data_IF_208154323717
#
_entry.id   IF_208154323717
#
_cell.length_a   1.000
_cell.length_b   1.000
_cell.length_c   1.000
_cell.angle_alpha   90.00
_cell.angle_beta   90.00
_cell.angle_gamma   90.00
#
_symmetry.space_group_name_H-M   'P 1'
#
loop_
_entity.id
_entity.type
_entity.pdbx_description
1 polymer ?
#
# COMPACT_ATOMS: atom_id res chain seq x y z
N UNK A 1 -13.36 52.96 42.64
CA UNK A 1 -11.59 52.57 43.71
C UNK A 1 -10.81 51.93 42.71
N UNK A 2 -10.31 51.92 41.79
CA UNK A 2 -8.91 52.15 41.65
C UNK A 2 -7.83 51.05 41.96
N UNK A 3 -7.04 50.66 41.15
CA UNK A 3 -6.48 50.72 39.47
C UNK A 3 -5.85 49.91 39.31
N UNK A 4 -5.31 49.40 38.37
CA UNK A 4 -4.67 50.07 37.23
C UNK A 4 -3.50 49.05 37.00
N UNK A 5 -2.77 49.30 35.39
CA UNK A 5 -1.27 48.63 35.39
C UNK A 5 -1.45 47.35 34.71
N UNK A 6 -1.78 46.77 33.58
CA UNK A 6 -1.03 46.92 31.73
C UNK A 6 0.28 46.27 31.83
N UNK A 7 0.89 44.90 31.29
CA UNK A 7 1.91 45.14 30.38
C UNK A 7 1.20 44.77 29.03
N UNK A 8 1.69 44.94 27.95
CA UNK A 8 1.28 44.77 26.45
C UNK A 8 3.15 43.85 25.72
N UNK A 9 2.50 43.24 24.67
CA UNK A 9 3.27 42.62 23.78
C UNK A 9 4.66 42.53 24.10
N UNK A 10 5.40 41.22 23.32
CA UNK A 10 6.47 41.54 22.49
C UNK A 10 6.10 39.70 21.62
N UNK A 11 5.79 40.18 20.33
CA UNK A 11 5.83 39.02 19.52
C UNK A 11 7.40 39.19 18.76
N UNK A 12 7.92 37.92 18.45
CA UNK A 12 9.02 37.81 18.26
C UNK A 12 9.27 37.13 16.32
N UNK A 13 8.59 37.93 15.40
CA UNK A 13 8.71 37.70 13.88
C UNK A 13 10.38 37.65 13.57
N UNK A 14 11.06 35.99 12.53
CA UNK A 14 12.23 36.05 12.59
C UNK A 14 11.98 35.93 10.69
N UNK A 15 12.51 37.42 10.41
CA UNK A 15 12.22 37.76 9.00
C UNK A 15 13.78 38.16 8.39
N UNK A 16 14.25 37.57 7.40
CA UNK A 16 15.34 37.76 6.22
C UNK A 16 16.60 37.98 6.91
N UNK A 17 17.50 37.05 6.21
CA UNK A 17 18.81 37.55 5.35
C UNK A 17 18.59 37.01 4.03
N UNK A 18 18.49 37.75 3.44
CA UNK A 18 18.82 37.87 1.90
C UNK A 18 20.07 39.02 1.74
N UNK A 19 21.20 38.23 1.47
CA UNK A 19 22.15 39.26 0.39
C UNK A 19 24.04 38.33 0.12
N UNK A 20 24.18 37.81 0.05
CA UNK A 20 25.67 37.53 -1.06
C UNK A 20 25.43 37.00 -2.15
N UNK A 21 25.83 38.28 -2.96
CA UNK A 21 25.63 37.35 -4.64
C UNK A 21 27.44 37.88 -4.91
N UNK A 22 28.23 37.47 -5.26
CA UNK A 22 29.21 37.94 -5.76
C UNK A 22 29.96 36.48 -6.26
N UNK A 23 29.60 36.08 -7.51
CA UNK A 23 30.43 36.47 -8.58
C UNK A 23 31.77 36.40 -8.64
N UNK A 24 33.13 34.99 -9.54
CA UNK A 24 34.10 35.73 -9.78
C UNK A 24 34.14 34.27 -10.54
N UNK A 25 34.48 34.00 -12.08
CA UNK A 25 35.14 33.17 -12.85
C UNK A 25 34.97 32.07 -13.34
N UNK A 26 34.93 31.38 -14.65
CA UNK A 26 35.05 30.26 -15.14
C UNK A 26 36.10 29.98 -15.84
N UNK A 27 36.63 28.62 -15.75
CA UNK A 27 37.23 28.71 -16.90
C UNK A 27 36.78 27.89 -18.35
N UNK A 28 36.84 29.16 -19.67
CA UNK A 28 36.65 28.86 -20.64
C UNK A 28 38.21 28.36 -20.97
N UNK A 29 38.62 27.14 -21.60
CA UNK A 29 39.48 27.39 -22.62
C UNK A 29 39.49 25.59 -23.66
N UNK A 30 39.14 25.69 -25.26
CA UNK A 30 40.13 24.80 -25.85
C UNK A 30 38.87 23.96 -26.45
N UNK A 31 37.99 24.10 -27.50
CA UNK A 31 37.20 23.60 -28.15
C UNK A 31 38.91 22.19 -29.12
N UNK A 32 39.01 21.69 -28.88
CA UNK A 32 39.50 20.09 -29.87
C UNK A 32 39.05 19.15 -30.15
N UNK A 33 38.21 19.52 -31.59
CA UNK A 33 37.34 18.27 -32.02
C UNK A 33 37.64 17.17 -31.90
N UNK A 34 37.29 16.30 -31.23
CA UNK A 34 37.56 14.46 -31.91
C UNK A 34 36.09 13.92 -31.97
N UNK A 35 35.97 13.81 -32.61
CA UNK A 35 34.84 12.80 -33.63
C UNK A 35 34.70 11.66 -33.35
N UNK A 36 34.14 11.36 -31.97
CA UNK A 36 33.97 10.20 -31.41
C UNK A 36 32.86 9.42 -32.20
N UNK A 37 33.22 8.50 -33.37
CA UNK A 37 32.50 8.03 -34.08
C UNK A 37 31.38 7.12 -33.44
N UNK A 38 30.51 7.43 -33.53
CA UNK A 38 29.17 6.43 -32.77
C UNK A 38 28.92 4.83 -33.77
N UNK A 39 29.78 4.21 -33.79
CA UNK A 39 30.04 2.77 -34.36
C UNK A 39 30.48 2.12 -33.79
N UNK A 40 30.02 1.65 -32.17
CA UNK A 40 30.35 0.55 -31.73
C UNK A 40 30.11 0.59 -30.41
N UNK A 41 29.05 0.45 -29.57
CA UNK A 41 28.71 0.20 -28.51
C UNK A 41 27.37 -0.68 -28.79
N UNK A 42 28.19 -2.22 -28.43
CA UNK A 42 26.88 -3.18 -28.84
C UNK A 42 26.37 -3.62 -28.34
N UNK A 43 24.64 -3.78 -28.52
CA UNK A 43 23.43 -3.90 -28.23
C UNK A 43 23.29 -4.26 -26.99
N UNK A 44 23.69 -5.47 -26.50
CA UNK A 44 23.82 -5.91 -25.15
C UNK A 44 24.41 -4.68 -24.16
N UNK A 45 24.75 -3.55 -23.94
CA UNK A 45 24.83 -2.76 -23.33
C UNK A 45 23.76 -1.90 -22.93
N UNK A 46 23.04 -1.55 -24.24
CA UNK A 46 21.52 -0.73 -23.38
C UNK A 46 20.97 -1.86 -22.89
N UNK A 47 20.77 -3.02 -23.26
CA UNK A 47 20.16 -4.34 -22.08
C UNK A 47 19.95 -3.64 -20.61
N UNK A 48 21.25 -2.89 -19.78
CA UNK A 48 21.80 -2.45 -18.48
C UNK A 48 21.07 -1.62 -18.03
N UNK A 49 20.23 -1.05 -18.72
CA UNK A 49 19.63 0.53 -18.51
C UNK A 49 18.25 0.61 -18.67
N UNK A 50 17.56 -0.46 -18.39
CA UNK A 50 16.71 -0.44 -17.86
C UNK A 50 16.79 0.03 -16.29
N UNK A 51 16.72 1.69 -16.10
CA UNK A 51 16.33 1.50 -14.95
C UNK A 51 14.74 1.15 -14.57
N UNK A 52 15.16 0.80 -13.68
CA UNK A 52 14.10 0.07 -12.60
C UNK A 52 13.37 1.95 -12.20
N UNK A 53 12.90 2.23 -13.10
CA UNK A 53 12.48 4.10 -12.73
C UNK A 53 11.12 3.37 -11.20
N UNK A 54 11.42 3.89 -10.03
CA UNK A 54 10.61 3.33 -8.61
C UNK A 54 9.44 3.64 -9.54
N UNK A 55 8.73 3.03 -9.54
CA UNK A 55 6.91 2.99 -10.27
C UNK A 55 6.24 4.53 -9.68
N UNK A 56 6.06 5.33 -10.07
CA UNK A 56 5.24 6.51 -9.64
C UNK A 56 3.84 6.36 -8.95
N UNK A 57 3.68 7.20 -7.81
CA UNK A 57 2.74 7.22 -7.04
C UNK A 57 1.95 7.70 -7.99
N UNK A 58 0.55 7.40 -8.23
CA UNK A 58 -0.35 8.29 -8.64
C UNK A 58 -1.70 8.06 -7.96
N UNK A 59 -2.14 9.62 -8.03
CA UNK A 59 -3.30 9.50 -7.07
C UNK A 59 -4.81 9.94 -8.03
N UNK A 60 -5.75 9.19 -7.68
CA UNK A 60 -6.54 8.93 -8.47
C UNK A 60 -8.06 9.48 -8.03
N UNK A 61 -8.71 10.30 -8.12
CA UNK A 61 -9.78 10.77 -7.85
C UNK A 61 -11.17 10.44 -8.02
N UNK A 62 -11.72 9.99 -7.50
CA UNK A 62 -13.20 9.24 -8.28
C UNK A 62 -14.41 8.92 -7.53
N UNK A 63 -15.82 8.54 -8.19
CA UNK A 63 -17.00 7.99 -7.19
C UNK A 63 -16.31 6.74 -6.65
N UNK A 64 -16.39 6.81 -5.22
CA UNK A 64 -15.97 5.46 -5.00
C UNK A 64 -17.13 4.28 -4.00
N UNK A 65 -17.94 5.01 -4.38
CA UNK A 65 -19.81 3.94 -3.72
C UNK A 65 -19.50 2.57 -3.95
N UNK A 66 -19.77 1.64 -3.24
CA UNK A 66 -19.58 0.42 -3.07
C UNK A 66 -18.24 -0.40 -3.46
N UNK A 67 -16.83 0.47 -2.89
CA UNK A 67 -15.74 0.28 -3.80
C UNK A 67 -15.29 -0.76 -4.27
N UNK A 68 -15.81 -2.22 -3.05
CA UNK A 68 -15.52 -3.31 -3.33
C UNK A 68 -16.24 -4.15 -4.14
N UNK A 69 -17.65 -3.58 -4.89
CA UNK A 69 -18.71 -4.33 -5.75
C UNK A 69 -17.86 -3.87 -7.05
N UNK A 70 -17.12 -2.24 -6.79
CA UNK A 70 -16.49 -1.77 -8.26
C UNK A 70 -14.96 -2.80 -8.83
N UNK A 71 -14.21 -2.96 -7.22
CA UNK A 71 -13.00 -3.72 -7.65
C UNK A 71 -12.60 -4.75 -6.68
N UNK A 72 -12.10 -5.86 -6.75
CA UNK A 72 -11.37 -7.09 -5.91
C UNK A 72 -9.80 -6.72 -5.46
N UNK A 73 -9.90 -7.36 -4.14
CA UNK A 73 -8.49 -6.74 -3.64
C UNK A 73 -7.45 -8.34 -2.91
N UNK A 74 -6.43 -8.38 -3.14
CA UNK A 74 -5.73 -9.50 -2.97
C UNK A 74 -4.30 -9.16 -2.14
N UNK A 75 -3.87 -9.88 -1.73
CA UNK A 75 -2.46 -9.90 -0.92
C UNK A 75 -2.49 -9.25 1.00
N UNK A 76 -1.64 -9.07 1.23
CA UNK A 76 -1.95 -8.51 3.02
C UNK A 76 -0.56 -7.75 3.59
N UNK A 77 -0.44 -8.18 4.83
CA UNK A 77 0.85 -7.29 5.32
C UNK A 77 2.18 -7.46 4.82
N UNK A 78 2.31 -8.72 4.31
CA UNK A 78 3.86 -8.98 3.96
C UNK A 78 4.30 -8.43 2.10
N UNK A 79 2.88 -8.61 1.97
CA UNK A 79 3.49 -8.55 0.11
C UNK A 79 2.81 -7.33 -0.28
N UNK A 80 1.50 -6.33 0.28
CA UNK A 80 0.80 -5.15 0.22
C UNK A 80 -0.64 -5.69 -0.54
N UNK A 81 -1.40 -4.83 -0.46
CA UNK A 81 -2.34 -4.75 -0.96
C UNK A 81 -2.76 -4.76 -2.34
N UNK A 82 -3.50 -5.40 -3.32
CA UNK A 82 -2.99 -5.58 -4.73
C UNK A 82 -4.16 -5.44 -5.17
N UNK A 83 -4.92 -4.67 -6.39
CA UNK A 83 -6.27 -4.55 -6.86
C UNK A 83 -5.93 -5.81 -8.17
N UNK A 84 -7.16 -6.32 -7.86
CA UNK A 84 -7.03 -8.21 -8.54
C UNK A 84 -7.85 -7.97 -9.87
N UNK A 85 -9.62 -7.55 -9.36
CA UNK A 85 -10.17 -7.43 -10.79
C UNK A 85 -10.84 -5.73 -10.55
N UNK A 86 -10.97 -5.69 -11.59
CA UNK A 86 -11.80 -4.25 -11.87
C UNK A 86 -13.39 -4.74 -12.29
N UNK A 87 -14.76 -4.48 -11.95
CA UNK A 87 -15.47 -4.41 -12.52
C UNK A 87 -15.93 -3.55 -13.76
N UNK A 88 -16.14 -4.22 -15.14
CA UNK A 88 -16.21 -3.37 -16.48
C UNK A 88 -17.80 -2.70 -15.97
N UNK A 89 -17.30 -1.51 -16.86
CA UNK A 89 -18.64 -0.37 -16.70
C UNK A 89 -18.30 0.60 -14.97
N UNK A 90 -17.69 -0.07 -14.05
CA UNK A 90 -17.74 0.79 -12.85
C UNK A 90 -16.71 2.17 -13.17
N UNK A 91 -16.92 3.07 -12.23
CA UNK A 91 -16.11 4.26 -11.60
C UNK A 91 -14.75 3.85 -11.82
N UNK A 92 -14.27 3.13 -11.27
CA UNK A 92 -12.92 2.34 -10.90
C UNK A 92 -12.35 2.10 -12.36
N UNK A 93 -13.02 1.44 -13.47
CA UNK A 93 -12.83 0.91 -14.53
C UNK A 93 -12.45 2.56 -15.61
N UNK A 94 -13.19 3.08 -15.25
CA UNK A 94 -13.16 4.33 -15.73
C UNK A 94 -12.21 5.40 -15.72
N UNK A 95 -11.39 5.02 -14.72
CA UNK A 95 -10.42 5.80 -13.79
C UNK A 95 -8.80 5.12 -13.85
N UNK A 96 -9.08 4.21 -14.95
CA UNK A 96 -7.69 3.28 -15.34
C UNK A 96 -7.50 2.62 -14.41
N UNK A 97 -8.14 2.26 -12.80
CA UNK A 97 -7.72 1.44 -12.47
C UNK A 97 -7.17 -0.23 -12.56
N UNK A 98 -6.21 -0.98 -12.40
CA UNK A 98 -6.18 -1.91 -13.45
C UNK A 98 -5.35 -2.73 -11.89
N UNK A 99 -5.54 -4.18 -12.89
CA UNK A 99 -5.28 -5.40 -11.37
C UNK A 99 -3.14 -5.06 -12.02
N UNK A 100 -2.90 -5.92 -10.75
CA UNK A 100 -1.82 -5.36 -10.70
C UNK A 100 -0.99 -3.90 -10.63
N UNK A 101 -1.59 -3.08 -9.80
CA UNK A 101 -1.41 -1.81 -9.33
C UNK A 101 -1.53 -2.37 -7.73
N UNK A 102 -0.95 -1.42 -6.75
CA UNK A 102 -0.79 -2.02 -5.50
C UNK A 102 -1.50 -0.32 -4.75
N UNK A 103 -2.46 -0.84 -4.19
CA UNK A 103 -2.87 0.42 -3.23
C UNK A 103 -2.32 0.68 -2.06
N UNK A 104 -1.51 2.17 -1.94
CA UNK A 104 -0.80 2.97 -0.87
C UNK A 104 -1.50 3.56 -0.33
N UNK A 105 -2.36 3.96 -0.25
CA UNK A 105 -3.37 4.64 0.80
C UNK A 105 -5.30 5.29 0.11
N UNK A 106 -5.81 5.11 0.88
CA UNK A 106 -7.08 6.00 0.73
C UNK A 106 -7.53 7.11 1.19
N UNK A 107 -8.12 7.59 0.95
CA UNK A 107 -8.41 9.36 1.35
C UNK A 107 -10.03 9.22 1.04
N UNK A 108 -10.42 9.23 1.85
CA UNK A 108 -12.32 9.71 2.14
C UNK A 108 -12.25 11.38 2.88
N UNK A 109 -12.30 12.26 2.05
CA UNK A 109 -12.32 13.55 2.61
C UNK A 109 -13.78 13.69 2.25
N UNK A 110 -14.84 12.95 1.58
CA UNK A 110 -16.16 13.47 0.96
C UNK A 110 -17.01 13.26 1.71
N UNK A 111 -17.34 11.89 2.70
CA UNK A 111 -18.30 11.60 3.85
C UNK A 111 -17.53 11.50 4.46
N UNK A 112 -18.16 11.43 6.23
CA UNK A 112 -18.70 11.54 7.61
C UNK A 112 -18.19 9.86 7.78
N UNK A 113 -17.69 9.38 8.65
CA UNK A 113 -16.43 10.27 9.26
C UNK A 113 -15.32 10.26 8.26
N UNK A 114 -14.56 11.28 7.95
CA UNK A 114 -13.49 11.89 7.04
C UNK A 114 -12.44 10.71 7.32
N UNK A 115 -11.46 9.38 7.03
CA UNK A 115 -10.36 8.92 7.10
C UNK A 115 -9.64 9.09 5.93
N UNK A 116 -8.26 9.29 6.44
CA UNK A 116 -7.12 8.97 5.62
C UNK A 116 -6.02 7.63 6.21
N UNK A 117 -5.95 6.88 5.46
CA UNK A 117 -5.01 5.68 5.84
C UNK A 117 -4.42 5.00 4.80
N UNK A 118 -3.16 4.61 5.48
CA UNK A 118 -1.99 4.06 4.92
C UNK A 118 -2.17 2.36 4.69
N UNK A 119 -2.24 1.84 3.51
CA UNK A 119 -2.85 -0.02 3.50
C UNK A 119 -1.01 -0.31 3.36
N UNK A 120 -0.19 0.22 3.46
CA UNK A 120 1.48 -0.46 3.39
C UNK A 120 1.53 -1.48 4.82
N UNK A 121 1.87 -2.46 4.38
CA UNK A 121 2.41 -3.22 5.81
C UNK A 121 0.53 -3.31 6.66
N UNK A 122 -0.52 -3.50 6.09
CA UNK A 122 -1.72 -3.47 6.81
C UNK A 122 -2.37 -5.57 6.31
N UNK A 123 -2.84 -6.23 7.37
CA UNK A 123 -3.64 -7.21 6.91
C UNK A 123 -4.73 -7.19 5.96
N UNK A 124 -5.07 -8.30 4.94
CA UNK A 124 -5.60 -8.28 3.78
C UNK A 124 -7.03 -7.49 4.70
N UNK A 125 -7.42 -8.66 5.97
CA UNK A 125 -8.79 -7.71 6.33
C UNK A 125 -8.61 -6.11 6.91
N UNK A 126 -7.40 -5.94 7.39
CA UNK A 126 -7.54 -4.14 7.76
C UNK A 126 -7.84 -3.77 6.48
N UNK A 127 -7.23 -4.21 5.79
CA UNK A 127 -7.61 -3.57 4.34
C UNK A 127 -9.03 -3.47 3.56
N UNK A 128 -9.11 -4.72 3.61
CA UNK A 128 -10.85 -4.45 3.16
C UNK A 128 -11.59 -3.69 3.71
N UNK A 129 -11.73 -3.88 5.44
CA UNK A 129 -12.31 -3.08 6.25
C UNK A 129 -12.35 -1.42 5.95
N UNK A 130 -11.31 -1.50 6.03
CA UNK A 130 -11.01 0.43 5.27
C UNK A 130 -11.53 0.74 4.13
N UNK A 131 -11.55 -0.02 2.91
CA UNK A 131 -12.08 -0.15 2.17
C UNK A 131 -13.48 -0.05 1.73
N UNK A 132 -14.11 -0.98 2.37
CA UNK A 132 -15.22 -1.21 2.64
C UNK A 132 -16.39 -0.01 2.63
N UNK A 133 -15.39 1.34 3.85
CA UNK A 133 -16.31 2.17 4.38
C UNK A 133 -16.19 3.49 3.31
N UNK A 134 -16.00 3.28 2.52
CA UNK A 134 -15.75 4.44 0.67
C UNK A 134 -17.00 4.40 0.85
N UNK A 135 -18.00 5.10 1.21
CA UNK A 135 -19.53 5.88 0.14
C UNK A 135 -18.93 6.82 -0.25
N UNK A 136 -18.64 7.34 -1.36
CA UNK A 136 -18.97 8.83 -1.99
C UNK A 136 -16.92 8.55 -2.59
N UNK A 137 -16.89 10.03 -2.88
CA UNK A 137 -15.84 10.40 -3.64
C UNK A 137 -14.49 10.00 -3.11
N UNK A 138 -13.24 9.46 -3.24
CA UNK A 138 -12.54 9.39 -2.53
C UNK A 138 -11.04 9.34 -3.76
N UNK A 139 -9.70 9.42 -2.62
CA UNK A 139 -8.49 9.11 -3.24
C UNK A 139 -7.75 7.87 -3.29
N UNK A 140 -7.64 7.68 -4.41
CA UNK A 140 -6.81 6.35 -4.18
C UNK A 140 -4.96 6.85 -4.16
N UNK A 141 -4.23 6.49 -3.62
CA UNK A 141 -2.79 6.61 -4.10
C UNK A 141 -1.88 5.09 -4.75
N UNK A 142 -1.89 5.06 -5.82
CA UNK A 142 -2.03 3.67 -6.10
C UNK A 142 -0.43 3.54 -7.09
N UNK A 143 0.07 2.66 -6.90
CA UNK A 143 1.61 2.29 -7.31
C UNK A 143 1.67 1.00 -8.77
N UNK A 144 2.18 1.43 -9.57
CA UNK A 144 2.29 0.01 -10.63
C UNK A 144 3.17 -0.83 -9.91
N UNK A 145 3.19 -1.99 -9.45
CA UNK A 145 3.44 -2.95 -9.06
C UNK A 145 3.46 -5.05 -9.77
N UNK A 146 3.48 -4.87 -11.29
CA UNK A 146 3.21 -5.77 -11.92
C UNK A 146 4.25 -7.24 -11.48
N UNK A 147 5.52 -6.91 -11.13
CA UNK A 147 6.64 -8.08 -10.70
C UNK A 147 6.09 -8.73 -9.42
N UNK A 148 5.77 -7.58 -8.26
CA UNK A 148 5.36 -8.42 -6.99
C UNK A 148 3.48 -8.75 -7.22
N UNK A 149 2.87 -8.42 -8.18
CA UNK A 149 1.30 -8.59 -7.73
C UNK A 149 1.77 -10.38 -8.81
N UNK A 150 2.48 -10.41 -10.05
CA UNK A 150 2.67 -12.23 -10.53
C UNK A 150 3.24 -12.76 -9.61
N UNK A 151 3.92 -12.20 -8.86
CA UNK A 151 4.75 -13.48 -7.88
C UNK A 151 3.60 -13.53 -7.22
N UNK A 152 2.82 -12.88 -6.18
CA UNK A 152 1.93 -13.16 -5.82
C UNK A 152 0.40 -14.36 -6.02
N UNK A 153 -0.07 -14.09 -7.34
CA UNK A 153 -0.91 -14.76 -8.36
C UNK A 153 -0.41 -16.30 -8.36
N UNK A 154 0.74 -16.11 -8.85
CA UNK A 154 1.54 -17.28 -9.15
C UNK A 154 2.10 -18.22 -7.61
N UNK A 155 2.23 -17.63 -6.17
CA UNK A 155 2.30 -18.30 -5.26
C UNK A 155 0.43 -18.68 -5.07
N UNK A 156 -0.46 -17.95 -4.75
CA UNK A 156 -1.76 -18.42 -4.74
C UNK A 156 -1.98 -19.30 -5.60
N UNK A 157 -1.89 -19.40 -6.62
CA UNK A 157 -2.55 -20.74 -8.04
C UNK A 157 -1.45 -22.14 -7.02
N UNK A 158 -0.36 -21.95 -7.06
CA UNK A 158 0.44 -22.85 -6.31
C UNK A 158 0.11 -23.42 -5.00
N UNK A 159 -0.65 -22.59 -3.86
CA UNK A 159 -1.02 -23.12 -3.08
C UNK A 159 0.37 -22.79 -2.33
N UNK A 160 1.64 -22.13 -2.31
CA UNK A 160 2.86 -21.73 -1.69
C UNK A 160 2.38 -20.99 -0.68
N UNK A 161 1.49 -20.03 -0.70
CA UNK A 161 0.69 -18.97 -0.26
C UNK A 161 -0.47 -19.28 0.17
N UNK A 162 -1.56 -19.14 1.18
CA UNK A 162 -2.78 -18.47 1.51
C UNK A 162 -3.42 -17.57 0.86
N UNK A 163 -2.80 -16.95 1.24
CA UNK A 163 -2.83 -14.91 0.90
C UNK A 163 -1.33 -14.06 0.78
N UNK A 164 -1.27 -12.68 0.79
CA UNK A 164 -0.20 -12.11 1.52
C UNK A 164 -0.42 -11.61 2.82
N UNK A 165 -0.61 -12.09 3.76
CA UNK A 165 -0.50 -11.74 5.32
C UNK A 165 0.10 -12.83 5.44
N UNK A 166 0.90 -12.49 6.81
CA UNK A 166 2.17 -13.13 7.45
C UNK A 166 2.92 -12.28 8.55
N UNK A 167 2.41 -13.13 9.72
CA UNK A 167 3.11 -12.36 10.94
C UNK A 167 3.13 -13.53 11.98
N UNK A 168 3.44 -13.03 13.00
CA UNK A 168 3.43 -14.10 14.27
C UNK A 168 2.06 -13.63 15.41
N UNK A 169 1.81 -14.29 16.21
CA UNK A 169 0.41 -13.88 17.40
C UNK A 169 0.97 -15.01 18.17
N UNK A 170 1.21 -14.30 19.89
CA UNK A 170 1.53 -15.57 21.03
C UNK A 170 -0.39 -14.97 21.91
N UNK A 171 -0.71 -16.72 21.55
CA UNK A 171 -2.42 -16.83 22.31
C UNK A 171 -1.92 -17.07 23.98
N UNK A 172 -3.15 -15.69 24.55
CA UNK A 172 -3.09 -16.23 25.68
C UNK A 172 -4.10 -16.56 26.36
N UNK A 173 -5.23 -17.12 25.96
CA UNK A 173 -6.37 -17.70 25.94
C UNK A 173 -6.20 -19.43 25.05
N UNK A 174 -6.62 -20.22 26.50
CA UNK A 174 -6.35 -21.65 25.34
C UNK A 174 -7.88 -21.99 24.83
N UNK A 175 -8.23 -22.33 23.31
CA UNK A 175 -9.12 -22.77 22.65
C UNK A 175 -9.34 -23.97 22.52
N UNK A 176 -10.11 -24.58 22.43
CA UNK A 176 -10.71 -26.18 22.14
C UNK A 176 -11.31 -26.06 20.90
N UNK A 177 -10.55 -26.99 19.83
CA UNK A 177 -11.30 -27.21 18.64
C UNK A 177 -12.71 -27.10 18.41
N UNK A 178 -13.90 -26.22 18.01
CA UNK A 178 -15.26 -26.90 18.37
C UNK A 178 -15.84 -27.23 16.89
N UNK A 179 -15.32 -26.81 16.23
CA UNK A 179 -15.37 -26.82 14.48
C UNK A 179 -14.17 -27.78 13.90
N UNK A 180 -14.86 -28.55 12.71
CA UNK A 180 -13.97 -29.35 12.24
C UNK A 180 -12.31 -28.84 11.53
N UNK A 181 -12.56 -27.92 11.59
CA UNK A 181 -11.34 -26.88 11.15
C UNK A 181 -10.65 -25.93 11.87
N UNK A 182 -11.44 -25.99 13.27
CA UNK A 182 -10.55 -24.86 13.98
C UNK A 182 -9.24 -25.54 15.04
N UNK A 183 -8.40 -24.73 15.01
CA UNK A 183 -7.43 -25.50 15.54
C UNK A 183 -7.01 -25.48 17.27
N UNK A 184 -7.13 -26.31 17.61
CA UNK A 184 -7.32 -26.14 19.11
C UNK A 184 -5.97 -25.71 19.98
N UNK A 185 -5.88 -24.14 20.33
CA UNK A 185 -4.56 -23.94 21.22
C UNK A 185 -4.54 -23.71 22.76
N UNK A 186 -2.89 -23.57 23.25
CA UNK A 186 -2.74 -23.29 24.33
C UNK A 186 -2.08 -22.21 25.02
N UNK A 187 -2.64 -21.76 25.86
CA UNK A 187 -1.82 -20.16 25.97
C UNK A 187 -0.45 -20.51 26.12
N UNK A 188 0.14 -19.80 25.68
CA UNK A 188 1.87 -19.22 25.12
C UNK A 188 2.07 -19.94 24.05
N UNK A 189 1.15 -20.81 23.01
CA UNK A 189 0.94 -21.21 21.90
C UNK A 189 1.81 -19.62 21.06
N UNK A 190 3.43 -19.93 20.01
CA UNK A 190 3.41 -18.95 18.87
C UNK A 190 2.33 -19.87 17.43
N UNK A 191 1.66 -18.95 17.21
CA UNK A 191 1.13 -19.22 15.69
C UNK A 191 1.13 -18.52 14.54
N UNK A 192 1.71 -18.81 13.25
CA UNK A 192 1.99 -18.22 12.39
C UNK A 192 0.62 -17.96 11.44
N UNK A 193 0.26 -16.69 10.81
CA UNK A 193 -0.97 -16.01 10.27
C UNK A 193 -0.87 -15.84 9.27
N UNK A 194 -1.17 -16.88 8.14
CA UNK A 194 -1.01 -16.63 6.97
C UNK A 194 -1.90 -16.05 6.23
N UNK A 195 -3.48 -15.90 6.70
CA UNK A 195 -4.92 -15.30 6.04
C UNK A 195 -5.56 -15.08 6.96
N UNK A 196 -5.70 -13.72 6.91
CA UNK A 196 -6.79 -12.91 8.03
C UNK A 196 -8.33 -12.75 7.37
N UNK A 197 -8.26 -13.28 6.65
CA UNK A 197 -10.22 -13.19 5.56
C UNK A 197 -10.53 -14.34 5.08
N UNK A 198 -10.29 -14.66 6.03
CA UNK A 198 -10.72 -16.72 6.23
C UNK A 198 -12.21 -16.32 6.19
N UNK A 199 -12.54 -16.85 4.93
CA UNK A 199 -14.32 -17.06 4.98
C UNK A 199 -14.18 -18.47 5.34
N UNK A 200 -15.38 -19.13 6.03
CA UNK A 200 -15.63 -20.54 6.21
C UNK A 200 -17.05 -20.64 5.47
N UNK A 201 -16.74 -21.22 4.19
CA UNK A 201 -17.34 -21.57 3.24
C UNK A 201 -17.57 -23.24 3.16
N UNK A 202 -18.28 -23.80 2.57
CA UNK A 202 -18.73 -25.12 2.90
C UNK A 202 -17.95 -25.88 1.97
N UNK A 203 -17.12 -25.80 1.02
CA UNK A 203 -16.19 -26.00 0.51
C UNK A 203 -14.84 -25.99 0.32
N UNK A 204 -13.72 -25.38 1.26
CA UNK A 204 -12.93 -25.34 1.88
C UNK A 204 -12.31 -26.51 1.65
N UNK A 205 -11.12 -26.57 1.05
CA UNK A 205 -10.39 -28.48 1.44
C UNK A 205 -9.47 -28.08 2.49
N UNK A 206 -9.36 -29.39 3.56
CA UNK A 206 -8.36 -28.90 4.71
C UNK A 206 -6.55 -29.38 4.05
N UNK A 207 -6.01 -27.83 4.16
CA UNK A 207 -4.32 -28.00 4.42
C UNK A 207 -4.12 -28.79 5.79
N UNK A 208 -2.61 -29.40 4.99
CA UNK A 208 -2.53 -30.80 6.06
C UNK A 208 -1.82 -30.58 7.63
N UNK A 209 -1.66 -29.04 7.73
CA UNK A 209 -0.62 -28.77 8.66
C UNK A 209 -1.20 -27.50 9.17
N UNK A 210 -2.76 -26.50 8.79
CA UNK A 210 -3.18 -25.14 9.36
C UNK A 210 -4.53 -25.76 10.01
N UNK A 211 -4.94 -24.52 10.59
CA UNK A 211 -6.70 -24.85 11.08
C UNK A 211 -6.75 -23.46 11.11
N UNK A 212 -8.27 -23.18 11.15
CA UNK A 212 -8.69 -21.98 11.27
C UNK A 212 -9.09 -21.35 13.56
N UNK A 213 -8.48 -20.07 13.23
CA UNK A 213 -8.81 -19.40 15.07
C UNK A 213 -9.74 -18.09 14.57
N UNK A 214 -10.51 -17.96 15.64
CA UNK A 214 -11.20 -16.68 15.74
C UNK A 214 -10.93 -15.88 15.62
N UNK A 215 -10.90 -14.85 14.35
CA UNK A 215 -10.33 -13.45 14.80
C UNK A 215 -10.88 -12.83 15.87
N UNK A 216 -10.12 -11.62 16.78
CA UNK A 216 -10.95 -10.42 17.51
C UNK A 216 -11.72 -9.67 16.84
N UNK A 217 -12.93 -9.62 17.22
CA UNK A 217 -13.92 -8.96 16.87
C UNK A 217 -13.62 -7.34 17.40
N UNK A 218 -13.36 -6.16 16.45
CA UNK A 218 -13.32 -5.11 17.14
C UNK A 218 -15.24 -4.32 16.77
#
# INVERSE_FOLDING_TARGET
MSQGLSRKEEEEEVSLNRDLLESESGPQLISRGLCVSASSVPVWWWQRLARKLPSQVTVLAFQGDALLEQMSVIGGNLTGIFIHRVTPGSAAEEMALRSGTQIVTVDCEATEPFFKAVLQGMTLEQAVSLLRRVDGFCCLSVKVNTEGYKKLVQDLEAKVTTSGDSFYIRVNLALEGRAERELPVHCGNILHVTYTMFQVGPYSTRDAEGGTIPTYAW
#
